data_IF_475725638450
#
_entry.id   IF_475725638450
#
_cell.length_a   1.000
_cell.length_b   1.000
_cell.length_c   1.000
_cell.angle_alpha   90.00
_cell.angle_beta   90.00
_cell.angle_gamma   90.00
#
_symmetry.space_group_name_H-M   'P 1'
#
loop_
_entity.id
_entity.type
_entity.pdbx_description
1 polymer ?
#
# COMPACT_ATOMS: atom_id res chain seq x y z
N UNK A 1 11.07 -1.76 11.36
CA UNK A 1 11.05 -1.07 10.62
C UNK A 1 12.29 -2.53 9.37
N UNK A 2 12.36 -2.52 7.85
CA UNK A 2 13.49 -3.30 7.51
C UNK A 2 14.32 -2.21 6.62
N UNK A 3 15.84 -2.51 7.01
CA UNK A 3 16.13 -2.07 5.76
C UNK A 3 16.53 -1.82 4.52
N UNK A 4 16.51 -1.02 3.11
CA UNK A 4 16.54 -1.83 2.29
C UNK A 4 17.80 -2.23 1.58
N UNK A 5 18.94 -1.80 1.92
CA UNK A 5 20.10 -2.22 1.80
C UNK A 5 20.39 -3.99 2.36
N UNK A 6 19.78 -4.52 3.86
CA UNK A 6 19.90 -5.53 4.08
C UNK A 6 18.94 -6.89 3.27
N UNK A 7 17.77 -6.64 2.91
CA UNK A 7 16.95 -7.01 1.67
C UNK A 7 18.30 -7.21 0.08
N UNK A 8 18.62 -6.10 0.04
CA UNK A 8 19.95 -6.00 -1.44
C UNK A 8 20.84 -7.16 -0.65
N UNK A 9 21.43 -6.95 -0.08
CA UNK A 9 22.70 -7.96 0.47
C UNK A 9 22.08 -9.23 0.39
N UNK A 10 21.30 -9.28 0.95
CA UNK A 10 20.46 -10.70 1.42
C UNK A 10 20.14 -11.39 0.21
N UNK A 11 19.21 -10.70 -0.80
CA UNK A 11 19.28 -11.46 -2.14
C UNK A 11 20.49 -11.18 -3.01
N UNK A 12 21.42 -10.58 -2.98
CA UNK A 12 22.93 -10.64 -3.83
C UNK A 12 23.58 -11.68 -3.37
N UNK A 13 23.53 -12.36 -1.91
CA UNK A 13 24.22 -13.67 -1.27
C UNK A 13 23.81 -14.70 -2.58
N UNK A 14 22.25 -14.80 -2.34
CA UNK A 14 21.61 -15.93 -2.67
C UNK A 14 21.28 -16.34 -4.32
N UNK A 15 21.45 -14.62 -5.02
CA UNK A 15 22.09 -14.63 -6.19
C UNK A 15 23.71 -14.99 -6.77
N UNK A 16 24.38 -15.69 -6.39
CA UNK A 16 26.15 -15.64 -6.24
C UNK A 16 26.21 -14.43 -6.75
N UNK A 17 25.73 -13.01 -6.28
CA UNK A 17 26.17 -11.86 -7.15
C UNK A 17 26.92 -10.75 -6.11
N UNK A 18 27.85 -11.19 -5.55
CA UNK A 18 28.53 -10.45 -4.76
C UNK A 18 29.68 -9.40 -5.27
N UNK A 19 30.19 -9.74 -6.52
CA UNK A 19 31.48 -9.12 -6.80
C UNK A 19 31.11 -7.69 -7.00
N UNK A 20 31.30 -7.00 -6.57
CA UNK A 20 31.31 -5.37 -6.38
C UNK A 20 31.20 -4.45 -7.80
N UNK A 21 32.25 -5.16 -8.45
CA UNK A 21 33.03 -4.78 -9.78
C UNK A 21 32.25 -5.81 -11.13
N UNK A 22 31.35 -6.52 -10.54
CA UNK A 22 30.72 -7.53 -11.99
C UNK A 22 29.54 -7.90 -10.95
N UNK A 23 28.52 -6.89 -10.63
CA UNK A 23 27.44 -7.36 -10.61
C UNK A 23 26.89 -7.27 -12.03
N UNK A 24 26.11 -8.96 -11.61
CA UNK A 24 24.97 -9.63 -12.55
C UNK A 24 23.91 -8.32 -12.95
N UNK A 25 23.05 -7.90 -11.54
CA UNK A 25 21.96 -7.11 -11.50
C UNK A 25 22.34 -5.66 -11.25
N UNK A 26 22.32 -4.57 -11.56
CA UNK A 26 22.27 -3.29 -10.48
C UNK A 26 21.50 -3.23 -9.19
N UNK A 27 21.94 -2.15 -8.60
CA UNK A 27 21.14 -1.95 -7.49
C UNK A 27 19.50 -1.69 -7.98
N UNK A 28 19.61 -0.63 -9.06
CA UNK A 28 18.03 -0.13 -9.43
C UNK A 28 17.18 -1.58 -9.70
N UNK A 29 17.92 -2.17 -10.60
CA UNK A 29 16.94 -3.46 -10.74
C UNK A 29 16.51 -3.77 -9.83
N UNK A 30 17.21 -4.64 -8.79
CA UNK A 30 16.87 -5.20 -7.63
C UNK A 30 15.91 -4.64 -6.72
N UNK A 31 15.72 -2.32 -6.62
CA UNK A 31 15.22 -1.95 -5.65
C UNK A 31 13.92 -2.09 -6.41
N UNK A 32 13.80 -1.97 -8.02
CA UNK A 32 12.11 -2.69 -8.93
C UNK A 32 11.71 -4.01 -8.33
N UNK A 33 12.74 -4.77 -8.20
CA UNK A 33 11.74 -5.68 -7.73
C UNK A 33 11.26 -5.78 -6.12
N UNK A 34 12.32 -5.34 -5.51
CA UNK A 34 11.84 -4.95 -3.87
C UNK A 34 10.38 -3.95 -4.28
N UNK A 35 10.37 -3.28 -4.70
CA UNK A 35 9.27 -2.72 -4.90
C UNK A 35 7.98 -3.54 -5.79
N UNK A 36 8.08 -4.08 -6.68
CA UNK A 36 7.41 -4.77 -7.15
C UNK A 36 6.17 -5.40 -6.16
N UNK A 37 7.54 -6.23 -4.99
CA UNK A 37 6.94 -7.53 -3.88
C UNK A 37 6.36 -6.55 -3.27
N UNK A 38 6.97 -5.14 -2.82
CA UNK A 38 5.95 -4.26 -1.37
C UNK A 38 4.64 -4.13 -2.19
N UNK A 39 4.49 -3.16 -3.54
CA UNK A 39 3.11 -3.68 -4.56
C UNK A 39 2.29 -4.73 -3.99
N UNK A 40 2.78 -5.78 -4.13
CA UNK A 40 1.71 -7.60 -3.90
C UNK A 40 1.57 -7.63 -2.89
N UNK A 41 2.58 -7.77 -1.74
CA UNK A 41 2.86 -7.56 -0.14
C UNK A 41 1.18 -5.96 -0.06
N UNK A 42 1.43 -5.17 -0.16
CA UNK A 42 0.63 -4.30 -0.08
C UNK A 42 -0.86 -4.01 -0.35
N UNK A 43 -0.84 -5.01 -1.74
CA UNK A 43 -2.47 -5.66 -1.85
C UNK A 43 -3.12 -6.95 -1.17
N UNK A 44 -1.96 -7.47 -1.01
CA UNK A 44 -2.71 -8.70 -0.41
C UNK A 44 -2.96 -8.80 1.26
N UNK A 45 -2.37 -7.66 2.05
CA UNK A 45 -2.10 -7.37 3.12
C UNK A 45 -2.70 -5.93 3.95
N UNK A 46 -2.89 -5.27 2.81
CA UNK A 46 -3.44 -3.95 3.25
C UNK A 46 -2.87 -2.71 3.95
N UNK A 47 -1.70 -3.46 4.42
CA UNK A 47 -0.82 -3.05 5.44
C UNK A 47 -0.17 -1.64 6.22
N UNK A 48 0.08 -0.94 4.58
CA UNK A 48 -0.02 0.39 4.70
C UNK A 48 -0.65 1.55 4.81
N UNK A 49 -0.89 2.57 5.58
CA UNK A 49 -1.58 3.24 5.89
C UNK A 49 -1.40 4.48 5.98
N UNK A 50 -1.80 5.51 5.27
CA UNK A 50 -1.39 7.10 5.42
C UNK A 50 -2.36 7.83 5.07
N UNK A 51 -2.29 9.35 6.15
CA UNK A 51 -3.26 10.34 6.16
C UNK A 51 -2.96 11.52 5.35
N UNK A 52 -3.63 11.84 4.44
CA UNK A 52 -3.40 13.22 3.86
C UNK A 52 -3.99 14.14 4.36
N UNK A 53 -3.56 15.41 4.05
CA UNK A 53 -4.59 16.43 4.50
C UNK A 53 -4.68 17.48 3.21
N UNK A 54 -5.67 18.14 2.70
CA UNK A 54 -5.92 18.61 1.38
C UNK A 54 -6.81 19.98 2.03
N UNK A 55 -6.47 21.20 1.50
CA UNK A 55 -7.40 22.35 1.82
C UNK A 55 -8.10 22.64 0.68
N UNK A 56 -9.53 22.73 1.14
CA UNK A 56 -10.56 23.00 -0.20
C UNK A 56 -10.50 24.55 -0.57
N UNK A 57 -10.89 24.46 -1.77
CA UNK A 57 -11.23 26.16 -2.45
C UNK A 57 -13.00 25.95 -2.77
N UNK A 58 -13.68 26.96 -2.23
CA UNK A 58 -14.93 26.42 -1.98
C UNK A 58 -15.89 26.73 -3.95
N UNK A 59 -14.65 27.18 -4.92
CA UNK A 59 -15.33 26.85 -6.25
C UNK A 59 -14.54 25.31 -6.98
N UNK A 60 -14.11 24.80 -6.05
CA UNK A 60 -13.23 23.54 -6.82
C UNK A 60 -14.29 22.24 -6.30
N UNK A 61 -14.78 20.83 -6.79
CA UNK A 61 -15.35 20.15 -6.61
C UNK A 61 -14.38 18.40 -6.61
N UNK A 62 -13.16 18.69 -7.22
CA UNK A 62 -12.80 18.17 -7.77
C UNK A 62 -10.77 18.55 -7.39
N UNK A 63 -10.42 17.31 -6.83
CA UNK A 63 -9.36 16.87 -5.56
C UNK A 63 -8.63 15.75 -6.55
N UNK A 64 -7.21 15.81 -7.25
CA UNK A 64 -6.31 15.05 -7.12
C UNK A 64 -5.87 14.32 -6.25
N UNK A 65 -5.99 13.28 -5.73
CA UNK A 65 -5.18 12.05 -5.13
C UNK A 65 -4.02 11.67 -5.75
N UNK A 66 -3.46 10.82 -4.79
CA UNK A 66 -1.81 9.85 -5.37
C UNK A 66 -2.72 9.00 -5.78
N UNK A 67 -1.17 8.64 -6.89
CA UNK A 67 -1.74 7.46 -7.73
C UNK A 67 -1.16 6.10 -6.83
N UNK A 68 -0.96 5.81 -5.79
CA UNK A 68 -0.69 4.43 -5.25
C UNK A 68 -1.67 4.44 -4.20
N UNK A 69 -3.06 5.00 -4.21
CA UNK A 69 -4.04 4.92 -3.34
C UNK A 69 -4.54 3.07 -3.67
N UNK A 70 -4.75 2.39 -2.63
CA UNK A 70 -5.27 1.02 -2.85
C UNK A 70 -6.73 1.29 -2.30
N UNK A 71 -7.19 1.96 -1.49
CA UNK A 71 -8.23 2.10 -0.88
C UNK A 71 -8.60 3.42 -0.05
N UNK A 72 -9.43 4.12 -0.04
CA UNK A 72 -10.09 5.22 1.10
C UNK A 72 -10.44 4.50 1.99
N UNK A 73 -10.19 5.28 3.50
CA UNK A 73 -10.72 4.15 4.59
C UNK A 73 -11.68 5.17 5.12
N UNK A 74 -11.32 6.70 5.67
CA UNK A 74 -12.17 7.22 6.00
C UNK A 74 -12.01 8.71 5.12
N UNK A 75 -12.68 9.34 5.03
CA UNK A 75 -12.81 11.32 4.89
C UNK A 75 -13.52 11.90 6.20
N UNK A 76 -12.90 13.26 6.38
CA UNK A 76 -13.52 14.33 7.32
C UNK A 76 -13.13 15.52 7.26
N UNK A 77 -13.78 16.48 7.21
CA UNK A 77 -13.66 17.76 7.35
C UNK A 77 -13.96 18.50 8.61
N UNK A 78 -12.84 19.09 9.19
CA UNK A 78 -12.71 19.67 10.25
C UNK A 78 -12.82 18.71 11.36
N UNK A 79 -12.43 17.42 11.60
CA UNK A 79 -12.48 16.28 12.01
C UNK A 79 -13.99 15.77 12.49
N UNK A 80 -14.92 16.03 11.38
CA UNK A 80 -16.39 15.69 11.00
C UNK A 80 -16.18 14.57 10.25
N UNK A 81 -17.01 13.62 10.38
CA UNK A 81 -16.65 12.41 9.24
C UNK A 81 -17.62 12.88 8.34
N UNK A 82 -17.37 12.57 6.73
CA UNK A 82 -18.08 12.98 6.23
C UNK A 82 -18.56 11.19 5.37
N UNK A 83 -19.68 11.13 4.95
CA UNK A 83 -19.94 9.58 4.10
C UNK A 83 -18.95 9.41 2.85
N UNK A 84 -18.79 8.19 2.31
CA UNK A 84 -18.43 8.48 1.20
C UNK A 84 -19.30 7.43 0.34
N UNK A 85 -19.55 8.02 -0.34
CA UNK A 85 -20.93 7.30 -1.56
C UNK A 85 -20.06 6.41 -2.97
N UNK A 86 -20.86 5.97 -3.68
CA UNK A 86 -19.96 5.28 -5.16
C UNK A 86 -20.95 6.45 -5.78
N UNK A 87 -19.87 6.87 -7.15
CA UNK A 87 -20.44 7.82 -8.18
C UNK A 87 -21.53 7.31 -8.69
N UNK A 88 -22.09 6.04 -9.14
CA UNK A 88 -23.55 5.94 -9.42
C UNK A 88 -24.32 6.31 -8.34
N UNK A 89 -24.43 6.43 -7.28
CA UNK A 89 -25.25 6.21 -6.17
C UNK A 89 -25.33 7.90 -5.89
N UNK A 90 -24.02 8.76 -6.05
CA UNK A 90 -24.81 10.09 -6.19
C UNK A 90 -25.36 10.79 -7.33
N UNK A 91 -24.65 10.15 -8.45
CA UNK A 91 -25.19 10.61 -9.99
C UNK A 91 -26.47 10.11 -9.60
N UNK A 92 -27.57 9.23 -9.67
CA UNK A 92 -28.93 8.94 -9.31
C UNK A 92 -29.47 9.71 -8.43
N UNK A 93 -28.95 10.31 -7.37
CA UNK A 93 -29.46 11.13 -6.11
C UNK A 93 -29.11 12.25 -6.43
N UNK A 94 -28.22 12.68 -7.10
CA UNK A 94 -27.74 14.14 -7.19
C UNK A 94 -28.76 15.12 -6.51
N UNK A 95 -30.19 15.56 -6.84
CA UNK A 95 -30.93 16.08 -6.72
C UNK A 95 -31.70 16.31 -5.42
N UNK A 96 -31.17 14.76 -4.38
CA UNK A 96 -31.80 14.48 -3.11
C UNK A 96 -30.52 14.65 -2.08
N UNK A 97 -29.51 14.81 -2.69
CA UNK A 97 -28.26 15.17 -1.60
C UNK A 97 -28.26 16.26 -0.87
N UNK A 98 -28.75 16.50 0.59
CA UNK A 98 -28.54 17.51 1.31
C UNK A 98 -27.22 17.32 2.28
N UNK A 99 -26.87 16.56 2.04
CA UNK A 99 -25.72 16.29 3.89
C UNK A 99 -24.62 16.26 2.50
N UNK A 100 -23.45 16.68 3.32
CA UNK A 100 -21.64 16.45 2.46
C UNK A 100 -21.40 15.31 2.28
N UNK A 101 -21.02 14.59 1.40
CA UNK A 101 -20.42 13.58 1.05
C UNK A 101 -19.30 13.48 -0.09
N UNK A 102 -18.35 12.43 0.03
CA UNK A 102 -17.27 12.57 -0.58
C UNK A 102 -17.27 11.21 -1.42
N UNK A 103 -17.35 11.21 -3.41
CA UNK A 103 -17.34 9.60 -3.88
C UNK A 103 -15.37 10.12 -4.71
N UNK A 104 -15.23 9.30 -5.09
CA UNK A 104 -13.91 8.76 -5.85
C UNK A 104 -13.86 8.23 -7.09
N UNK A 105 -13.20 8.42 -7.65
CA UNK A 105 -12.71 7.95 -9.31
C UNK A 105 -11.41 7.66 -8.92
N UNK A 106 -10.68 6.60 -10.30
CA UNK A 106 -9.30 6.52 -10.40
C UNK A 106 -8.98 7.16 -9.58
N UNK A 107 -8.32 8.13 -9.89
CA UNK A 107 -7.16 9.86 -9.47
C UNK A 107 -7.55 11.01 -9.02
N UNK A 108 -9.17 11.07 -8.55
CA UNK A 108 -9.09 11.95 -8.21
C UNK A 108 -10.95 11.82 -6.94
N UNK A 109 -10.73 12.67 -5.86
CA UNK A 109 -11.69 12.77 -5.23
C UNK A 109 -12.77 14.06 -5.22
N UNK A 110 -13.46 13.63 -4.93
CA UNK A 110 -15.18 15.10 -5.19
C UNK A 110 -15.49 15.14 -3.68
N UNK A 111 -16.43 15.97 -3.61
CA UNK A 111 -17.01 16.77 -2.91
C UNK A 111 -18.98 17.04 -3.16
N UNK A 112 -19.86 16.75 -2.61
CA UNK A 112 -21.09 16.89 -2.98
C UNK A 112 -21.97 17.28 -1.70
N UNK A 113 -22.89 18.32 -1.75
CA UNK A 113 -23.10 19.48 -2.83
C UNK A 113 -22.05 20.38 -2.71
N UNK A 114 -21.37 20.95 -4.18
CA UNK A 114 -20.79 22.17 -3.78
C UNK A 114 -21.77 23.52 -3.11
N UNK A 115 -20.69 23.98 -2.40
CA UNK A 115 -20.94 25.68 -1.40
C UNK A 115 -21.59 24.89 -0.04
N UNK A 116 -21.14 23.46 0.52
CA UNK A 116 -21.52 22.90 1.80
C UNK A 116 -19.91 23.18 2.25
N UNK A 117 -18.89 23.55 1.83
CA UNK A 117 -17.80 23.52 2.27
C UNK A 117 -16.85 25.08 2.53
N UNK A 118 -16.13 25.31 2.72
CA UNK A 118 -15.66 26.70 2.85
C UNK A 118 -14.12 26.96 2.35
N UNK A 119 -13.66 28.03 1.88
CA UNK A 119 -12.62 27.56 1.37
C UNK A 119 -11.62 28.15 2.89
N UNK A 120 -10.46 26.85 2.49
CA UNK A 120 -9.77 26.58 3.89
C UNK A 120 -9.99 25.59 4.48
N UNK A 121 -11.21 25.46 4.59
CA UNK A 121 -11.57 23.83 5.04
C UNK A 121 -10.40 22.56 5.02
N UNK A 122 -10.10 22.06 5.96
CA UNK A 122 -9.28 21.29 6.06
C UNK A 122 -9.93 19.63 5.87
N UNK A 123 -9.84 19.14 4.49
CA UNK A 123 -9.92 17.63 4.53
C UNK A 123 -8.97 16.90 4.81
N UNK A 124 -9.30 15.65 6.15
CA UNK A 124 -8.58 14.51 5.92
C UNK A 124 -8.30 13.24 5.72
N UNK A 125 -8.01 12.74 4.75
CA UNK A 125 -8.33 11.22 3.71
C UNK A 125 -7.52 10.22 4.13
N UNK A 126 -7.91 9.33 5.12
CA UNK A 126 -7.39 7.90 5.27
C UNK A 126 -7.35 6.89 4.68
N UNK A 127 -6.12 6.54 3.95
CA UNK A 127 -6.19 5.39 2.85
C UNK A 127 -4.93 4.24 3.02
N UNK A 128 -5.70 3.55 2.32
CA UNK A 128 -4.54 2.67 1.62
C UNK A 128 -3.53 2.45 0.64
N UNK A 129 -2.08 2.23 0.89
CA UNK A 129 -1.60 2.35 -0.37
C UNK A 129 -0.09 1.47 -0.68
N UNK A 130 -0.16 1.96 -2.25
CA UNK A 130 1.75 0.77 -2.25
C UNK A 130 2.62 1.56 -1.82
N UNK A 131 3.30 0.60 -1.09
CA UNK A 131 4.42 1.48 -0.17
C UNK A 131 5.48 1.09 -1.27
N UNK A 132 6.61 2.22 -1.41
CA UNK A 132 7.39 2.26 -2.96
C UNK A 132 9.26 3.11 -1.94
N UNK A 133 10.48 2.32 -2.24
CA UNK A 133 11.59 2.90 -2.14
C UNK A 133 12.15 3.13 -3.34
N UNK A 134 13.12 4.40 -2.54
CA UNK A 134 13.97 4.73 -4.32
C UNK A 134 15.82 4.38 -3.91
N UNK A 135 16.12 4.24 -2.63
CA UNK A 135 17.03 4.47 -2.29
C UNK A 135 17.68 3.07 -1.72
N UNK A 136 18.58 2.25 -1.74
CA UNK A 136 19.32 1.37 -0.38
C UNK A 136 19.51 1.71 0.92
N UNK A 137 19.15 3.11 1.43
CA UNK A 137 19.32 3.51 2.61
C UNK A 137 18.05 3.98 2.97
N UNK A 138 16.88 3.63 2.46
CA UNK A 138 15.45 3.60 2.44
C UNK A 138 14.84 2.53 3.78
N UNK A 139 14.04 2.62 4.61
CA UNK A 139 13.06 1.90 5.55
C UNK A 139 11.91 1.71 5.25
N UNK A 140 11.70 0.69 5.06
CA UNK A 140 10.41 -0.30 4.79
C UNK A 140 9.66 -0.44 6.31
N UNK A 141 8.65 0.58 6.22
CA UNK A 141 7.92 0.69 7.58
C UNK A 141 6.92 -0.46 7.65
N UNK A 142 7.02 -1.64 7.70
CA UNK A 142 6.96 -3.50 8.14
C UNK A 142 6.80 -3.81 9.25
N UNK A 143 6.44 -5.01 9.51
CA UNK A 143 7.08 -5.91 10.28
C UNK A 143 7.80 -6.16 9.90
N UNK A 144 9.18 -6.55 11.19
CA UNK A 144 10.26 -7.43 11.15
C UNK A 144 10.10 -8.85 10.27
N UNK A 145 8.92 -9.76 10.45
CA UNK A 145 8.56 -10.75 9.88
C UNK A 145 8.31 -10.71 8.39
N UNK A 146 7.58 -9.57 7.72
CA UNK A 146 7.70 -9.44 6.43
C UNK A 146 9.30 -9.69 5.29
N UNK A 147 10.09 -9.33 5.89
CA UNK A 147 11.62 -9.44 5.90
C UNK A 147 11.57 -11.34 4.75
N UNK A 148 11.37 -12.36 4.98
CA UNK A 148 10.85 -13.37 4.03
C UNK A 148 10.48 -13.26 3.00
N UNK A 149 9.24 -12.98 3.05
CA UNK A 149 8.10 -12.79 1.91
C UNK A 149 9.13 -11.67 0.61
N UNK A 150 8.97 -10.51 1.20
CA UNK A 150 10.18 -9.70 0.23
C UNK A 150 11.47 -10.24 -0.04
N UNK A 151 12.08 -10.52 0.74
CA UNK A 151 13.20 -11.54 -0.08
C UNK A 151 12.91 -12.68 -1.14
N UNK A 152 12.33 -13.58 -0.55
CA UNK A 152 11.50 -14.69 -1.64
C UNK A 152 11.16 -14.33 -3.36
N UNK A 153 10.11 -13.17 -2.70
CA UNK A 153 9.49 -12.86 -3.71
C UNK A 153 10.08 -11.69 -4.96
N UNK A 154 11.53 -11.04 -3.90
CA UNK A 154 12.19 -10.53 -5.39
C UNK A 154 12.84 -11.63 -5.93
N UNK A 155 13.27 -12.65 -4.99
CA UNK A 155 14.17 -13.49 -5.46
C UNK A 155 13.91 -14.34 -6.54
N UNK A 156 12.54 -14.56 -6.26
CA UNK A 156 11.69 -15.04 -7.65
C UNK A 156 11.56 -14.22 -9.13
N UNK A 157 11.60 -12.96 -8.51
CA UNK A 157 11.54 -11.86 -9.92
C UNK A 157 12.43 -12.11 -10.55
N UNK A 158 13.64 -11.67 -9.71
CA UNK A 158 15.14 -12.13 -10.31
C UNK A 158 15.50 -12.99 -11.23
N UNK A 159 15.21 -14.35 -10.61
CA UNK A 159 15.02 -16.09 -11.72
C UNK A 159 14.64 -15.29 -12.93
N UNK A 160 13.45 -15.12 -13.01
CA UNK A 160 12.24 -15.05 -14.07
C UNK A 160 12.89 -14.31 -15.57
N UNK A 161 14.70 -13.97 -15.24
CA UNK A 161 14.88 -12.96 -16.21
C UNK A 161 15.52 -14.20 -17.25
N UNK A 162 15.97 -15.06 -16.87
CA UNK A 162 16.92 -15.95 -17.15
C UNK A 162 16.35 -17.36 -17.93
N UNK A 163 16.31 -17.40 -18.76
CA UNK A 163 15.21 -18.23 -19.55
C UNK A 163 15.63 -19.96 -19.25
N UNK A 164 16.76 -20.19 -18.49
CA UNK A 164 17.20 -21.57 -18.20
C UNK A 164 16.17 -22.29 -17.42
N UNK A 165 15.86 -23.70 -17.87
CA UNK A 165 15.29 -24.85 -17.18
C UNK A 165 15.82 -24.38 -15.57
N UNK A 166 16.66 -24.59 -14.96
CA UNK A 166 16.99 -24.57 -13.86
C UNK A 166 16.84 -22.93 -13.16
N UNK A 167 17.00 -22.21 -13.77
CA UNK A 167 16.39 -21.01 -13.51
C UNK A 167 14.76 -20.79 -13.03
N UNK A 168 14.01 -21.40 -13.99
CA UNK A 168 12.30 -21.36 -13.85
C UNK A 168 12.47 -22.38 -12.09
N UNK A 169 12.89 -23.22 -12.68
CA UNK A 169 12.67 -24.34 -10.71
C UNK A 169 13.06 -23.61 -9.79
N UNK A 170 14.47 -22.47 -9.92
CA UNK A 170 14.32 -21.85 -8.43
C UNK A 170 13.83 -20.90 -8.50
N UNK A 171 12.79 -19.79 -9.73
CA UNK A 171 11.71 -19.08 -9.31
C UNK A 171 10.63 -19.45 -8.79
N UNK A 172 10.39 -20.57 -9.44
CA UNK A 172 9.09 -21.64 -8.72
C UNK A 172 9.05 -21.64 -6.87
N UNK A 173 10.10 -22.45 -6.88
CA UNK A 173 10.79 -22.60 -6.03
C UNK A 173 10.64 -21.54 -4.45
N UNK A 174 11.04 -20.29 -4.79
CA UNK A 174 10.81 -18.89 -4.25
C UNK A 174 9.62 -18.55 -4.30
N UNK A 175 9.07 -18.65 -5.35
CA UNK A 175 7.50 -18.32 -5.37
C UNK A 175 6.65 -18.95 -4.33
N UNK A 176 6.87 -20.40 -4.11
CA UNK A 176 6.11 -21.22 -3.17
C UNK A 176 6.72 -20.76 -2.02
N UNK A 177 7.84 -20.65 -1.60
CA UNK A 177 8.47 -19.83 -0.59
C UNK A 177 7.40 -18.61 0.13
N UNK A 178 7.47 -17.58 -0.91
CA UNK A 178 7.00 -16.26 -0.56
C UNK A 178 5.18 -17.03 -0.30
N UNK A 179 4.45 -17.68 -1.17
CA UNK A 179 3.14 -17.72 -0.82
C UNK A 179 2.46 -17.97 0.41
N UNK A 180 3.95 -19.34 0.80
CA UNK A 180 3.79 -19.76 2.88
C UNK A 180 4.03 -18.53 3.47
N UNK A 181 4.76 -18.09 3.13
CA UNK A 181 5.63 -16.26 4.36
C UNK A 181 4.15 -15.74 4.10
N UNK A 182 3.28 -14.98 3.11
CA UNK A 182 1.93 -14.27 2.90
C UNK A 182 0.95 -14.76 3.78
N UNK A 183 0.83 -16.18 3.49
CA UNK A 183 -0.29 -16.99 4.58
C UNK A 183 0.05 -16.88 5.39
N UNK A 184 1.30 -16.91 6.20
CA UNK A 184 1.33 -16.95 7.26
C UNK A 184 1.54 -15.64 8.25
N UNK A 185 1.53 -14.33 7.25
CA UNK A 185 1.47 -13.10 7.38
C UNK A 185 0.21 -12.39 7.72
N UNK A 186 -0.66 -12.83 6.68
CA UNK A 186 -1.87 -12.75 6.81
C UNK A 186 -2.79 -13.36 8.05
N UNK A 187 -2.42 -14.01 8.37
CA UNK A 187 -2.77 -15.12 9.87
C UNK A 187 -2.73 -13.99 10.76
N UNK A 188 -1.42 -13.63 11.03
CA UNK A 188 -0.89 -12.38 12.02
C UNK A 188 -1.65 -11.12 11.93
N UNK A 189 -1.51 -10.61 10.81
CA UNK A 189 -2.13 -9.29 10.86
C UNK A 189 -3.55 -9.46 11.07
N UNK A 190 -4.62 -10.31 10.77
CA UNK A 190 -6.05 -10.76 10.39
C UNK A 190 -6.29 -10.85 12.55
N UNK A 191 -5.53 -11.71 12.95
CA UNK A 191 -5.66 -11.89 14.32
C UNK A 191 -5.51 -10.62 15.71
N UNK A 192 -4.29 -9.85 14.84
CA UNK A 192 -3.87 -8.42 15.59
C UNK A 192 -5.24 -7.28 15.37
N UNK A 193 -5.88 -7.64 14.01
CA UNK A 193 -7.14 -6.43 13.99
C UNK A 193 -8.37 -7.50 14.97
N UNK A 194 -8.24 -8.51 14.84
CA UNK A 194 -9.70 -8.96 15.78
C UNK A 194 -9.36 -8.28 17.03
N UNK A 195 -8.33 -8.82 17.95
CA UNK A 195 -7.88 -8.65 19.09
C UNK A 195 -8.22 -7.34 19.55
N UNK A 196 -7.83 -6.33 18.70
CA UNK A 196 -7.97 -5.19 19.41
C UNK A 196 -9.49 -4.73 19.69
N UNK A 197 -10.73 -5.28 18.25
CA UNK A 197 -11.83 -4.81 18.45
C UNK A 197 -12.60 -5.79 19.75
N UNK A 198 -12.01 -7.07 20.18
CA UNK A 198 -12.58 -7.84 21.32
C UNK A 198 -12.27 -6.76 22.17
N UNK A 199 -10.74 -6.02 22.55
CA UNK A 199 -10.75 -5.81 24.06
C UNK A 199 -11.43 -4.33 23.96
N UNK A 200 -12.08 -3.68 22.73
CA UNK A 200 -12.93 -2.58 23.22
C UNK A 200 -14.11 -2.86 23.52
N UNK A 201 -14.82 -4.24 23.12
CA UNK A 201 -16.20 -4.93 23.47
C UNK A 201 -16.00 -4.70 25.00
N UNK A 202 -15.28 -5.19 25.69
CA UNK A 202 -14.90 -5.55 27.06
C UNK A 202 -14.63 -4.41 27.88
N UNK A 203 -14.85 -3.41 27.65
CA UNK A 203 -14.31 -1.88 28.42
C UNK A 203 -15.66 -1.13 28.26
N UNK A 204 -16.73 -1.75 28.09
CA UNK A 204 -18.12 -0.99 27.68
C UNK A 204 -18.87 -1.63 28.86
N UNK A 205 -18.43 -2.24 29.90
CA UNK A 205 -19.49 -2.75 30.79
C UNK A 205 -19.75 -1.90 31.86
#
# INVERSE_FOLDING_TARGET
>A
MIQVNDILLAVRSRLNDTDTKKYRWSDEELIDYINSSLADISKELECFTHQESIYLNENEDRYRLPHDILRVLSVSIDDKPITIKGYEWVSKNKHNIYDLCAYFDEQSFFLYPIGKFKDDDKVKIDYKYIFQVEHKSDYIKISKLAKKAILFHTLHLSYQINTSEKNAGKSTHYLNLYDKEIATLRVTYFKNKHSKDIKQKFRKV
#
